data_IF_520460984759
#
_entry.id   IF_520460984759
#
_cell.length_a   1.000
_cell.length_b   1.000
_cell.length_c   1.000
_cell.angle_alpha   90.00
_cell.angle_beta   90.00
_cell.angle_gamma   90.00
#
_symmetry.space_group_name_H-M   'P 1'
#
loop_
_entity.id
_entity.type
_entity.pdbx_description
1 polymer ?
#
# COMPACT_ATOMS: atom_id res chain seq x y z
N UNK A 1 -40.43 18.60 19.23
CA UNK A 1 -39.41 18.02 18.11
C UNK A 1 -39.91 17.21 16.91
N UNK A 2 -39.78 18.72 15.93
CA UNK A 2 -40.16 18.66 14.83
C UNK A 2 -39.72 17.67 13.99
N UNK A 3 -40.23 16.77 12.92
CA UNK A 3 -39.54 15.48 12.63
C UNK A 3 -38.76 16.09 11.27
N UNK A 4 -38.30 17.18 11.06
CA UNK A 4 -37.05 17.74 10.79
C UNK A 4 -36.06 18.05 10.68
N UNK A 5 -36.12 18.05 12.55
CA UNK A 5 -34.74 18.23 13.28
C UNK A 5 -34.33 16.58 13.39
N UNK A 6 -35.23 15.73 13.42
CA UNK A 6 -34.93 14.22 13.86
C UNK A 6 -33.50 13.82 12.57
N UNK A 7 -34.43 14.12 11.32
CA UNK A 7 -33.51 13.98 10.00
C UNK A 7 -32.11 14.92 9.27
N UNK A 8 -31.78 15.65 10.41
CA UNK A 8 -30.63 16.68 10.45
C UNK A 8 -30.13 16.14 11.14
N UNK A 9 -30.36 15.56 12.57
CA UNK A 9 -29.27 14.66 13.51
C UNK A 9 -28.77 13.77 12.98
N UNK A 10 -29.90 12.92 12.95
CA UNK A 10 -29.49 11.66 12.14
C UNK A 10 -28.56 11.51 11.17
N UNK A 11 -28.58 12.64 9.86
CA UNK A 11 -27.33 12.48 8.81
C UNK A 11 -26.14 13.24 9.25
N UNK A 12 -25.84 13.37 10.49
CA UNK A 12 -24.86 13.86 10.71
C UNK A 12 -24.10 13.27 11.47
N UNK A 13 -24.11 12.18 12.01
CA UNK A 13 -23.69 11.03 12.92
C UNK A 13 -23.34 9.46 11.79
N UNK A 14 -24.16 9.45 10.49
CA UNK A 14 -23.92 8.41 9.76
C UNK A 14 -22.93 8.59 9.03
N UNK A 15 -22.22 9.69 8.49
CA UNK A 15 -21.28 9.75 7.64
C UNK A 15 -19.61 9.68 8.30
N UNK A 16 -19.72 9.59 9.31
CA UNK A 16 -18.38 9.44 9.98
C UNK A 16 -17.58 7.88 9.92
N UNK A 17 -18.37 7.10 9.55
CA UNK A 17 -17.82 5.51 9.34
C UNK A 17 -17.57 4.91 7.99
N UNK A 18 -17.62 5.77 6.98
CA UNK A 18 -17.48 5.57 5.49
C UNK A 18 -16.24 4.76 5.50
N UNK A 19 -15.86 3.45 4.54
CA UNK A 19 -14.73 3.00 4.48
C UNK A 19 -13.27 3.79 3.99
N UNK A 20 -13.79 5.55 3.63
CA UNK A 20 -12.75 6.12 3.16
C UNK A 20 -11.81 6.29 5.06
N UNK A 21 -12.10 6.42 5.48
CA UNK A 21 -11.44 7.03 7.41
C UNK A 21 -10.49 5.69 7.34
N UNK A 22 -10.80 4.64 6.94
CA UNK A 22 -9.67 3.10 7.24
C UNK A 22 -8.65 3.17 6.50
N UNK A 23 -8.25 3.78 5.13
CA UNK A 23 -7.46 3.66 4.31
C UNK A 23 -6.78 5.37 4.57
N UNK A 24 -7.67 6.46 5.29
CA UNK A 24 -6.37 7.68 5.20
C UNK A 24 -5.93 6.98 6.31
N UNK A 25 -6.66 6.37 7.35
CA UNK A 25 -5.71 6.27 8.80
C UNK A 25 -4.36 5.42 8.67
N UNK A 26 -4.15 4.07 7.88
CA UNK A 26 -3.46 3.64 7.28
C UNK A 26 -1.98 4.26 6.61
N UNK A 27 -2.51 5.12 5.76
CA UNK A 27 -1.92 6.22 5.61
C UNK A 27 -0.52 6.97 6.88
N UNK A 28 -1.53 7.42 7.46
CA UNK A 28 -0.54 8.17 8.58
C UNK A 28 -0.18 7.42 9.51
N UNK A 29 -0.31 6.33 9.61
CA UNK A 29 0.90 5.37 10.66
C UNK A 29 2.09 5.43 10.73
N UNK A 30 2.89 5.74 11.39
CA UNK A 30 4.58 5.56 11.49
C UNK A 30 5.26 4.59 11.32
N UNK A 31 6.11 4.82 10.41
CA UNK A 31 7.00 3.42 9.88
C UNK A 31 7.86 3.35 11.42
N UNK A 32 7.56 1.99 12.05
CA UNK A 32 8.14 2.28 13.27
C UNK A 32 9.28 1.39 13.40
N UNK A 33 9.74 0.89 12.36
CA UNK A 33 11.41 0.05 12.14
C UNK A 33 11.89 0.00 10.77
N UNK A 34 13.00 -0.33 11.06
CA UNK A 34 13.60 -0.43 10.00
C UNK A 34 12.70 -1.66 8.96
N UNK A 35 12.97 -2.08 7.57
CA UNK A 35 12.13 -3.12 7.21
C UNK A 35 13.25 -3.95 5.92
N UNK A 36 13.23 -4.85 6.46
CA UNK A 36 14.00 -6.31 5.30
C UNK A 36 12.60 -6.44 3.87
N UNK A 37 13.78 -6.37 3.19
CA UNK A 37 13.54 -6.28 1.69
C UNK A 37 14.76 -7.49 0.92
N UNK A 38 13.95 -7.22 -0.79
CA UNK A 38 14.93 -8.23 -1.17
C UNK A 38 15.07 -7.34 -2.72
N UNK A 39 16.00 -7.09 -3.40
CA UNK A 39 17.00 -6.79 -4.45
C UNK A 39 16.50 -7.54 -5.20
N UNK A 40 16.22 -6.61 -6.76
CA UNK A 40 16.40 -7.63 -8.27
C UNK A 40 17.29 -8.40 -8.46
N UNK A 41 18.48 -9.23 -7.71
CA UNK A 41 19.50 -10.02 -7.81
C UNK A 41 19.08 -11.16 -6.60
N UNK A 42 18.13 -10.64 -5.70
CA UNK A 42 17.76 -11.81 -4.60
C UNK A 42 18.59 -11.24 -3.37
N UNK A 43 18.93 -10.29 -3.39
CA UNK A 43 19.73 -10.38 -1.50
C UNK A 43 19.38 -9.89 -1.24
N UNK A 44 19.15 -10.14 0.02
CA UNK A 44 18.40 -9.34 1.08
C UNK A 44 18.85 -8.20 1.74
N UNK A 45 18.36 -7.30 2.38
CA UNK A 45 19.01 -5.37 2.26
C UNK A 45 17.71 -4.75 3.46
N UNK A 46 18.42 -3.94 3.94
CA UNK A 46 18.05 -3.36 5.35
C UNK A 46 16.92 -1.79 4.83
N UNK A 47 15.96 -1.84 4.51
CA UNK A 47 15.37 -0.41 4.62
C UNK A 47 15.27 0.21 5.81
N UNK A 48 16.21 1.78 5.85
CA UNK A 48 16.01 2.32 7.40
C UNK A 48 14.57 2.97 7.19
N UNK A 49 13.51 3.24 8.02
CA UNK A 49 12.49 3.72 7.95
C UNK A 49 12.23 4.75 7.91
N UNK A 50 13.49 5.84 7.91
CA UNK A 50 13.43 7.20 7.44
C UNK A 50 13.07 6.96 6.13
N UNK A 51 14.03 6.26 5.05
CA UNK A 51 13.73 6.35 3.47
C UNK A 51 12.53 5.64 3.25
N UNK A 52 11.81 4.98 3.83
CA UNK A 52 10.09 4.10 3.76
C UNK A 52 9.28 5.60 4.30
N UNK A 53 9.71 6.30 4.90
CA UNK A 53 8.82 7.36 5.81
C UNK A 53 8.53 8.58 4.51
N UNK A 54 9.76 8.86 4.13
CA UNK A 54 9.67 9.55 2.87
C UNK A 54 9.17 9.41 1.75
N UNK A 55 9.52 8.36 1.38
CA UNK A 55 8.74 7.45 0.37
C UNK A 55 6.97 8.02 0.76
N UNK A 56 6.89 7.38 1.55
CA UNK A 56 5.25 7.48 1.92
C UNK A 56 4.76 8.82 1.79
N UNK A 57 5.36 10.11 2.56
CA UNK A 57 5.47 11.12 2.55
C UNK A 57 5.50 11.73 1.00
N UNK A 58 5.93 11.53 0.12
CA UNK A 58 5.97 11.72 -1.36
C UNK A 58 4.81 11.29 -1.88
N UNK A 59 4.19 10.30 -1.69
CA UNK A 59 2.88 9.60 -1.99
C UNK A 59 1.82 10.26 -2.08
N UNK A 60 0.63 10.67 -2.98
CA UNK A 60 -0.53 10.79 -2.97
C UNK A 60 -0.99 9.59 -2.45
N UNK A 61 -0.91 8.41 -3.08
CA UNK A 61 -1.60 7.48 -2.65
C UNK A 61 -1.06 7.18 -1.35
N UNK A 62 -1.40 5.28 -1.39
CA UNK A 62 -1.30 4.63 0.15
C UNK A 62 0.37 3.44 -0.46
N UNK A 63 0.86 3.72 0.92
CA UNK A 63 1.67 3.03 1.08
C UNK A 63 1.88 1.81 2.25
N UNK A 64 1.19 0.33 2.02
CA UNK A 64 0.98 0.03 2.71
C UNK A 64 2.34 -0.92 3.25
N UNK A 65 2.40 -1.29 4.47
CA UNK A 65 3.09 -2.88 4.94
C UNK A 65 2.44 -3.49 5.40
N UNK A 66 3.57 -4.81 5.79
CA UNK A 66 2.94 -6.04 6.46
C UNK A 66 1.96 -5.58 7.41
N UNK A 67 1.14 -6.01 7.84
CA UNK A 67 0.61 -6.13 8.79
C UNK A 67 -0.27 -5.14 9.39
N UNK A 68 -0.46 -3.82 8.18
CA UNK A 68 -1.30 -2.71 7.84
C UNK A 68 -2.53 -3.34 7.54
N UNK A 69 -4.03 -2.43 7.99
CA UNK A 69 -5.24 -2.90 7.34
C UNK A 69 -4.94 -2.41 5.70
N UNK A 70 -5.80 -3.49 4.94
CA UNK A 70 -5.60 -3.45 3.69
C UNK A 70 -4.24 -4.18 2.84
N UNK A 71 -3.22 -4.36 3.62
CA UNK A 71 -2.25 -4.78 2.87
C UNK A 71 -2.28 -6.55 2.06
N UNK A 72 -2.86 -7.45 3.09
CA UNK A 72 -3.06 -8.74 2.68
C UNK A 72 -4.08 -8.29 1.27
N UNK A 73 -5.16 -7.81 1.25
CA UNK A 73 -5.74 -7.32 0.05
C UNK A 73 -5.25 -7.14 -0.95
N UNK A 74 -4.20 -6.21 -0.48
CA UNK A 74 -3.92 -5.21 -2.05
C UNK A 74 -2.59 -6.27 -2.40
N UNK A 75 -1.38 -6.99 -1.56
CA UNK A 75 -1.11 -7.85 -2.49
C UNK A 75 -1.61 -9.11 -3.05
N UNK A 76 -2.76 -9.89 -2.97
CA UNK A 76 -3.20 -11.11 -3.70
C UNK A 76 -3.63 -10.58 -4.69
N UNK A 77 -3.15 -11.78 -5.43
CA UNK A 77 -3.61 -12.25 -6.86
C UNK A 77 -4.72 -12.86 -7.38
N UNK A 78 -5.13 -12.82 -8.63
CA UNK A 78 -6.33 -14.00 -8.67
C UNK A 78 -5.94 -15.33 -8.58
N UNK A 79 -5.13 -16.05 -8.78
CA UNK A 79 -4.52 -17.45 -8.87
C UNK A 79 -4.16 -17.09 -7.28
N UNK A 80 -4.91 -17.97 -6.29
CA UNK A 80 -4.60 -17.95 -5.06
C UNK A 80 -3.60 -19.12 -4.52
N UNK A 81 -3.08 -19.90 -5.21
CA UNK A 81 -1.92 -20.56 -4.78
C UNK A 81 -0.63 -19.83 -5.08
N UNK A 82 -0.82 -18.52 -5.33
CA UNK A 82 0.40 -17.84 -5.18
C UNK A 82 -0.13 -16.83 -4.31
N UNK A 83 1.23 -17.16 -3.29
CA UNK A 83 1.22 -16.30 -1.91
C UNK A 83 2.30 -15.43 -1.30
N UNK A 84 2.42 -14.65 -2.52
CA UNK A 84 3.68 -13.86 -1.97
C UNK A 84 3.45 -12.51 -1.11
N UNK A 85 4.90 -12.20 -0.39
CA UNK A 85 4.68 -10.81 0.97
C UNK A 85 5.38 -10.03 0.29
N UNK A 86 5.03 -8.70 -0.71
CA UNK A 86 5.69 -7.70 -0.80
C UNK A 86 6.42 -6.90 0.47
N UNK A 87 7.37 -6.27 0.20
CA UNK A 87 8.11 -5.80 1.76
C UNK A 87 7.01 -4.38 1.51
N UNK A 88 6.82 -3.41 0.86
CA UNK A 88 5.89 -2.52 0.40
C UNK A 88 5.28 -2.60 -0.70
N UNK A 89 4.03 -2.19 -0.32
CA UNK A 89 2.39 -2.01 -1.78
C UNK A 89 2.36 -0.61 -1.91
N UNK A 90 2.86 -0.18 -3.21
CA UNK A 90 2.47 1.21 -3.32
C UNK A 90 1.00 1.17 -4.24
N UNK A 91 -0.31 2.21 -3.45
CA UNK A 91 -1.31 2.13 -4.38
C UNK A 91 -1.30 3.28 -5.04
N UNK A 92 -0.91 3.55 -6.01
CA UNK A 92 -0.91 5.04 -6.93
C UNK A 92 -2.22 5.86 -6.73
N UNK A 93 -2.27 7.06 -6.93
CA UNK A 93 -3.44 7.76 -7.28
C UNK A 93 -2.87 8.76 -8.65
N UNK A 94 -1.70 8.47 -9.03
CA UNK A 94 -1.74 8.71 -10.18
C UNK A 94 0.08 8.56 -10.70
N UNK A 95 -0.04 9.06 -12.15
CA UNK A 95 1.70 8.70 -12.31
C UNK A 95 2.73 9.90 -11.65
N UNK A 96 2.67 10.36 -10.94
CA UNK A 96 3.98 10.87 -10.02
C UNK A 96 3.91 9.87 -8.85
N UNK A 97 2.86 9.48 -8.54
CA UNK A 97 3.24 8.24 -7.42
C UNK A 97 4.03 6.74 -7.85
N UNK A 98 3.60 6.55 -9.07
CA UNK A 98 4.17 5.97 -9.55
C UNK A 98 5.86 5.94 -10.15
N UNK A 99 5.98 7.08 -10.54
CA UNK A 99 7.46 7.49 -10.52
C UNK A 99 8.14 7.35 -9.66
N UNK A 100 7.70 7.78 -8.27
CA UNK A 100 8.12 8.12 -6.93
C UNK A 100 8.09 6.43 -6.45
N UNK A 101 7.27 5.25 -6.78
CA UNK A 101 8.07 4.37 -6.35
C UNK A 101 8.92 3.68 -7.28
N UNK A 102 9.08 3.70 -8.23
CA UNK A 102 10.05 3.70 -9.35
C UNK A 102 11.19 3.84 -9.00
N UNK A 103 11.57 4.95 -9.15
CA UNK A 103 12.73 5.71 -8.37
C UNK A 103 13.16 5.01 -7.40
N UNK A 104 12.28 5.23 -6.22
CA UNK A 104 12.84 4.26 -4.80
C UNK A 104 12.84 3.33 -5.13
N UNK A 105 12.49 2.40 -5.82
CA UNK A 105 12.72 0.57 -6.01
C UNK A 105 14.12 1.11 -7.08
N UNK A 106 14.70 1.58 -7.51
CA UNK A 106 15.59 1.70 -8.94
C UNK A 106 17.17 2.29 -7.74
N UNK A 107 16.67 2.73 -6.77
CA UNK A 107 17.46 3.96 -5.75
C UNK A 107 18.16 2.74 -4.81
N UNK A 108 17.13 1.78 -4.41
CA UNK A 108 17.75 0.58 -3.34
C UNK A 108 17.84 -0.68 -4.06
N UNK A 109 17.62 -0.80 -5.51
CA UNK A 109 17.83 -1.98 -6.02
C UNK A 109 16.85 -3.00 -5.94
N UNK A 110 15.52 -2.65 -5.51
CA UNK A 110 14.46 -3.64 -5.19
C UNK A 110 14.17 -4.55 -6.36
N UNK A 111 14.03 -5.78 -5.89
CA UNK A 111 13.23 -6.25 -7.10
C UNK A 111 11.43 -5.70 -6.59
N UNK A 112 11.15 -5.36 -7.75
CA UNK A 112 9.69 -4.64 -8.39
C UNK A 112 8.75 -5.70 -9.12
N UNK A 113 7.44 -5.39 -8.99
CA UNK A 113 6.39 -5.81 -9.22
C UNK A 113 5.12 -5.29 -9.45
N UNK A 114 4.72 -5.15 -10.42
CA UNK A 114 3.66 -4.37 -10.95
C UNK A 114 2.24 -5.39 -11.00
N UNK A 115 1.61 -4.76 -10.98
CA UNK A 115 0.10 -5.18 -10.56
C UNK A 115 -1.29 -4.72 -11.47
N UNK A 116 -2.06 -5.20 -12.26
CA UNK A 116 -3.19 -4.47 -12.73
C UNK A 116 -4.23 -5.13 -12.63
N UNK A 117 -5.06 -5.24 -11.53
CA UNK A 117 -6.22 -6.50 -11.54
C UNK A 117 -5.87 -7.91 -10.89
N UNK A 118 -4.57 -7.85 -10.68
CA UNK A 118 -3.90 -9.53 -10.79
C UNK A 118 -4.09 -10.29 -11.52
N UNK A 119 -4.34 -10.47 -12.54
CA UNK A 119 -4.30 -11.47 -13.26
C UNK A 119 -3.41 -12.27 -13.68
N UNK A 120 -2.76 -11.91 -13.32
CA UNK A 120 -0.70 -12.51 -14.10
C UNK A 120 -0.67 -14.46 -13.05
N UNK A 121 -1.49 -15.20 -14.06
CA UNK A 121 -1.30 -16.57 -13.84
C UNK A 121 -0.41 -17.15 -13.01
N UNK A 122 0.94 -16.74 -13.55
CA UNK A 122 1.99 -17.04 -12.89
C UNK A 122 2.76 -16.33 -11.94
N UNK A 123 1.62 -15.42 -10.94
CA UNK A 123 2.13 -14.40 -10.05
C UNK A 123 3.53 -13.24 -10.02
N UNK A 124 3.73 -12.88 -11.34
CA UNK A 124 4.38 -12.14 -12.18
C UNK A 124 3.95 -10.65 -11.71
N UNK A 125 2.89 -10.35 -11.34
CA UNK A 125 2.31 -9.57 -10.81
C UNK A 125 2.45 -9.02 -9.37
N UNK A 126 2.99 -9.82 -8.44
CA UNK A 126 3.59 -9.80 -7.41
C UNK A 126 4.95 -10.37 -6.97
N UNK A 127 5.11 -9.99 -5.71
CA UNK A 127 6.81 -10.25 -5.38
C UNK A 127 7.29 -10.45 -3.65
N UNK A 128 8.17 -11.58 -3.54
CA UNK A 128 8.81 -12.03 -1.65
C UNK A 128 9.52 -10.25 -1.70
N UNK A 129 9.00 -10.08 -0.69
CA UNK A 129 10.44 -9.16 -0.18
C UNK A 129 10.49 -7.81 -0.96
N UNK A 130 9.98 -7.62 -2.29
CA UNK A 130 10.26 -6.61 -2.99
C UNK A 130 9.02 -5.25 -3.00
N UNK A 131 9.20 -4.38 -3.70
CA UNK A 131 7.95 -3.37 -3.72
C UNK A 131 7.26 -3.75 -4.96
N UNK A 132 5.50 -3.92 -4.58
CA UNK A 132 5.14 -3.80 -5.64
C UNK A 132 3.60 -2.77 -5.48
N UNK A 133 3.87 -2.39 -6.70
CA UNK A 133 2.76 -0.98 -7.49
C UNK A 133 1.33 -1.79 -7.61
N UNK A 134 0.44 -1.54 -7.00
CA UNK A 134 -0.50 -1.93 -7.35
C UNK A 134 -1.84 -0.87 -8.40
#
# INVERSE_FOLDING_TARGET
>A
MNRRDFFRSSLAAAVATSLVGRRALAALAPVATDLEAVTGSGAKITLPKSAVGDLRASLRGALLLPGQPGYDEARRVLNASIDKHPALVVQPTGTADVRRAVDFARTHALLLAVKCGGHSFGGKSTCDGGLQID
#
